data_IF_738551382423
#
_entry.id   IF_738551382423
#
_cell.length_a   1.000
_cell.length_b   1.000
_cell.length_c   1.000
_cell.angle_alpha   90.00
_cell.angle_beta   90.00
_cell.angle_gamma   90.00
#
_symmetry.space_group_name_H-M   'P 1'
#
loop_
_entity.id
_entity.type
_entity.pdbx_description
1 polymer ?
#
# COMPACT_ATOMS: atom_id res chain seq x y z
N UNK A 1 -42.54 38.07 8.94
CA UNK A 1 -42.18 38.22 10.22
C UNK A 1 -40.73 37.99 10.40
N UNK A 2 -39.96 40.00 9.67
CA UNK A 2 -39.13 40.01 10.14
C UNK A 2 -38.71 39.98 11.31
N UNK A 3 -37.36 40.16 11.43
CA UNK A 3 -36.86 39.86 12.99
C UNK A 3 -35.12 40.86 13.02
N UNK A 4 -35.14 42.05 13.14
CA UNK A 4 -34.16 42.67 13.17
C UNK A 4 -33.79 42.71 14.76
N UNK A 5 -32.34 42.68 15.16
CA UNK A 5 -31.91 43.21 15.95
C UNK A 5 -30.11 43.66 15.82
N UNK A 6 -30.23 45.02 17.09
CA UNK A 6 -29.44 45.74 16.66
C UNK A 6 -27.95 45.49 17.39
N UNK A 7 -27.12 46.38 16.70
CA UNK A 7 -25.82 46.41 16.77
C UNK A 7 -25.54 46.71 18.58
N UNK A 8 -24.18 46.90 19.18
CA UNK A 8 -23.80 47.45 20.60
C UNK A 8 -22.25 47.72 19.63
N UNK A 9 -21.51 49.03 20.03
CA UNK A 9 -20.79 49.61 19.25
C UNK A 9 -19.70 49.58 21.25
N UNK A 10 -18.74 49.65 20.92
CA UNK A 10 -17.52 50.91 21.19
C UNK A 10 -17.00 50.19 22.65
N UNK A 11 -15.77 49.98 22.28
CA UNK A 11 -14.83 49.52 23.87
C UNK A 11 -13.08 49.94 23.15
N UNK A 12 -13.12 51.65 22.59
CA UNK A 12 -11.43 51.77 22.94
C UNK A 12 -11.13 52.17 23.99
N UNK A 13 -9.65 51.63 24.13
CA UNK A 13 -8.76 52.27 25.23
C UNK A 13 -7.30 51.75 25.28
N UNK A 14 -6.37 52.16 24.91
CA UNK A 14 -4.92 52.53 23.99
C UNK A 14 -4.65 52.36 25.79
N UNK A 15 -3.15 51.36 26.09
CA UNK A 15 -1.77 52.17 26.51
C UNK A 15 -1.10 50.86 26.48
N UNK A 16 0.24 51.56 25.83
CA UNK A 16 1.58 50.71 25.83
C UNK A 16 2.10 50.24 26.98
N UNK A 17 2.29 48.60 26.07
CA UNK A 17 3.91 48.21 27.04
C UNK A 17 4.83 47.78 26.58
N UNK A 18 5.84 48.00 26.17
CA UNK A 18 6.71 47.33 25.42
C UNK A 18 7.68 46.11 26.17
N UNK A 19 7.39 44.90 25.98
CA UNK A 19 8.21 44.05 25.94
C UNK A 19 9.33 43.24 24.86
N UNK A 20 10.18 43.81 24.09
CA UNK A 20 10.95 43.21 23.94
C UNK A 20 11.49 41.55 24.37
N UNK A 21 10.78 40.56 23.72
CA UNK A 21 10.86 39.25 23.95
C UNK A 21 11.80 38.96 22.08
N UNK A 22 12.78 38.93 22.09
CA UNK A 22 13.67 38.57 21.28
C UNK A 22 13.81 37.05 21.23
N UNK A 23 13.88 36.06 20.61
CA UNK A 23 13.95 34.74 20.23
C UNK A 23 12.66 34.00 20.89
N UNK A 24 11.66 33.99 20.13
CA UNK A 24 11.19 32.69 20.13
C UNK A 24 11.62 31.45 19.28
N UNK A 25 12.11 31.34 19.63
CA UNK A 25 12.85 29.73 18.99
C UNK A 25 11.69 29.36 18.17
N UNK A 26 12.31 29.12 16.69
CA UNK A 26 11.65 28.59 15.42
C UNK A 26 12.31 27.10 15.99
N UNK A 27 11.49 26.46 16.63
CA UNK A 27 11.51 24.95 16.66
C UNK A 27 11.44 24.40 15.66
N UNK A 28 12.30 24.39 14.72
CA UNK A 28 12.14 23.55 13.10
C UNK A 28 11.69 22.55 13.82
N UNK A 29 10.49 21.99 13.66
CA UNK A 29 9.65 20.53 13.65
C UNK A 29 10.53 20.15 12.42
N UNK A 30 12.14 19.89 12.83
CA UNK A 30 12.33 18.82 11.97
C UNK A 30 11.40 17.50 12.88
N UNK A 31 10.23 17.29 11.88
CA UNK A 31 9.54 16.52 11.46
C UNK A 31 11.11 15.35 11.68
N UNK A 32 11.18 14.19 12.48
CA UNK A 32 12.10 13.18 12.27
C UNK A 32 11.74 12.46 11.07
N UNK A 33 12.90 12.94 10.10
CA UNK A 33 12.91 12.70 8.18
C UNK A 33 12.67 11.18 8.68
N UNK A 34 11.70 10.42 8.43
CA UNK A 34 11.28 9.14 8.59
C UNK A 34 12.21 8.13 8.21
N UNK A 35 13.21 8.06 9.45
CA UNK A 35 14.54 7.14 8.82
C UNK A 35 13.84 5.96 8.34
N UNK A 36 13.62 5.46 6.88
CA UNK A 36 13.83 4.51 6.27
C UNK A 36 13.56 3.38 7.05
N UNK A 37 13.10 2.22 7.53
CA UNK A 37 13.01 1.38 8.98
C UNK A 37 14.59 0.75 8.29
N UNK A 38 15.59 0.74 8.67
CA UNK A 38 17.06 -0.04 8.34
C UNK A 38 17.11 -0.81 8.91
N UNK A 39 16.00 -1.74 9.27
CA UNK A 39 16.10 -2.49 10.46
C UNK A 39 16.19 -3.85 9.02
N UNK A 40 17.51 -4.65 9.49
CA UNK A 40 18.14 -5.58 8.46
C UNK A 40 16.98 -6.84 8.59
N UNK A 41 15.85 -6.78 9.74
CA UNK A 41 15.75 -7.70 10.21
C UNK A 41 14.88 -8.51 8.53
N UNK A 42 14.70 -10.19 8.38
CA UNK A 42 14.42 -10.36 6.74
C UNK A 42 13.38 -9.70 6.69
N UNK A 43 12.10 -10.01 8.15
CA UNK A 43 10.52 -9.74 7.71
C UNK A 43 10.43 -8.18 7.13
N UNK A 44 11.18 -7.43 7.22
CA UNK A 44 10.96 -5.91 7.00
C UNK A 44 11.69 -5.81 5.71
N UNK A 45 12.72 -6.36 5.34
CA UNK A 45 13.28 -6.83 3.81
C UNK A 45 12.15 -7.71 2.68
N UNK A 46 11.70 -8.32 3.37
CA UNK A 46 10.53 -9.32 2.63
C UNK A 46 9.55 -8.12 2.23
N UNK A 47 8.69 -7.74 3.25
CA UNK A 47 7.64 -6.14 3.23
C UNK A 47 8.04 -5.19 1.86
N UNK A 48 9.54 -4.74 2.09
CA UNK A 48 10.37 -4.12 0.95
C UNK A 48 10.14 -4.36 0.11
N UNK A 49 10.81 -5.77 -0.22
CA UNK A 49 10.55 -6.28 -1.43
C UNK A 49 9.51 -6.81 -2.22
N UNK A 50 8.54 -7.56 -1.09
CA UNK A 50 7.25 -7.31 -2.21
C UNK A 50 6.18 -6.44 -1.85
N UNK A 51 6.26 -5.03 -1.84
CA UNK A 51 5.36 -4.02 -2.58
C UNK A 51 6.62 -3.35 -3.41
N UNK A 52 5.74 -2.43 -4.37
CA UNK A 52 6.39 -1.79 -5.30
C UNK A 52 5.46 -0.38 -4.80
N UNK A 53 6.24 0.78 -4.87
CA UNK A 53 5.76 2.24 -5.12
C UNK A 53 6.57 3.04 -6.12
N UNK A 54 5.47 3.26 -7.29
CA UNK A 54 6.14 3.67 -8.40
C UNK A 54 5.63 5.22 -8.71
N UNK A 55 6.34 5.57 -8.49
CA UNK A 55 5.92 7.21 -8.50
C UNK A 55 6.47 8.27 -9.97
N UNK A 56 5.12 8.24 -10.57
CA UNK A 56 5.14 8.45 -12.12
C UNK A 56 5.43 10.27 -12.19
N UNK A 57 5.33 10.96 -11.26
CA UNK A 57 5.20 12.62 -10.91
C UNK A 57 3.73 13.26 -11.00
N UNK A 58 3.96 14.33 -10.60
CA UNK A 58 2.40 15.19 -11.41
C UNK A 58 1.35 14.34 -10.73
N UNK A 59 1.32 13.42 -9.06
CA UNK A 59 0.48 12.64 -8.04
C UNK A 59 -0.15 11.73 -8.81
N UNK A 60 1.25 11.25 -10.15
CA UNK A 60 0.43 9.76 -10.63
C UNK A 60 1.06 8.72 -9.65
N UNK A 61 0.34 8.23 -9.23
CA UNK A 61 1.41 6.55 -8.33
C UNK A 61 0.88 5.58 -8.61
N UNK A 62 1.39 4.22 -9.07
CA UNK A 62 1.33 3.07 -8.84
C UNK A 62 1.45 2.02 -7.62
N UNK A 63 1.07 1.30 -6.87
CA UNK A 63 1.34 0.45 -6.07
C UNK A 63 0.86 -1.40 -6.11
N UNK A 64 2.01 -1.83 -6.10
CA UNK A 64 1.28 -2.82 -6.12
C UNK A 64 2.02 -4.10 -5.05
N UNK A 65 1.45 -4.97 -4.34
CA UNK A 65 1.85 -5.67 -3.62
C UNK A 65 1.83 -7.43 -3.91
N UNK A 66 2.88 -7.82 -3.72
CA UNK A 66 2.46 -9.31 -4.01
C UNK A 66 2.58 -9.97 -2.64
N UNK A 67 1.23 -10.72 -2.18
CA UNK A 67 1.12 -11.41 -0.71
C UNK A 67 1.59 -12.50 -0.75
N UNK A 68 2.69 -13.17 -0.38
CA UNK A 68 3.92 -13.94 -0.32
C UNK A 68 3.91 -14.82 1.16
N UNK A 69 4.15 -16.15 1.13
CA UNK A 69 4.48 -16.66 2.52
C UNK A 69 5.34 -15.70 3.53
N UNK A 70 6.77 -15.24 3.25
CA UNK A 70 7.19 -14.54 4.14
C UNK A 70 6.70 -13.22 4.90
N UNK A 71 5.44 -12.59 4.04
CA UNK A 71 4.98 -11.44 4.85
C UNK A 71 3.92 -11.79 6.26
N UNK A 72 3.34 -13.32 6.29
CA UNK A 72 3.07 -14.03 7.69
C UNK A 72 3.99 -13.53 8.42
N UNK A 73 3.43 -13.01 9.57
CA UNK A 73 4.21 -12.69 11.06
C UNK A 73 4.65 -14.48 11.53
N UNK A 74 5.71 -14.48 11.87
CA UNK A 74 5.72 -16.20 12.21
C UNK A 74 5.19 -16.52 13.33
N UNK A 75 4.17 -16.44 13.93
CA UNK A 75 3.31 -17.21 14.80
C UNK A 75 1.94 -17.29 13.49
N UNK A 76 2.04 -16.95 12.85
CA UNK A 76 1.18 -17.05 11.59
C UNK A 76 1.37 -18.03 10.44
N UNK A 77 2.43 -17.99 10.45
CA UNK A 77 2.85 -19.15 9.33
C UNK A 77 2.62 -20.60 9.67
N UNK A 78 1.36 -20.93 9.28
CA UNK A 78 1.10 -21.89 9.92
C UNK A 78 0.85 -22.60 8.08
N UNK A 79 1.84 -24.09 8.22
CA UNK A 79 1.63 -25.21 6.88
C UNK A 79 0.74 -24.89 6.18
N UNK A 80 -0.91 -25.17 6.55
CA UNK A 80 -1.92 -24.61 5.47
C UNK A 80 -2.02 -23.05 5.09
N UNK A 81 -1.41 -22.37 5.78
CA UNK A 81 -1.63 -20.59 5.14
C UNK A 81 -0.45 -20.44 4.36
N UNK A 82 1.26 -21.26 4.66
CA UNK A 82 2.05 -21.45 3.89
C UNK A 82 2.07 -21.87 2.27
N UNK A 83 1.10 -23.52 2.40
CA UNK A 83 0.85 -23.69 1.32
C UNK A 83 -0.35 -23.56 0.34
N UNK A 84 -1.14 -22.47 1.00
CA UNK A 84 -2.22 -21.78 0.26
C UNK A 84 -1.31 -20.62 -0.26
N UNK A 85 -0.71 -19.87 -0.06
CA UNK A 85 0.57 -18.53 -0.26
C UNK A 85 1.17 -19.31 -1.87
N UNK A 86 1.85 -20.72 -1.43
CA UNK A 86 2.37 -21.37 -2.46
C UNK A 86 1.86 -22.42 -3.49
N UNK A 87 0.48 -22.21 -3.72
CA UNK A 87 -0.43 -22.41 -4.22
C UNK A 87 -0.86 -21.71 -5.05
N UNK A 88 -1.10 -20.42 -4.52
CA UNK A 88 -1.38 -19.12 -5.37
C UNK A 88 -1.25 -17.95 -5.36
N UNK A 89 -0.70 -16.77 -6.19
CA UNK A 89 0.09 -16.30 -6.62
C UNK A 89 -1.58 -15.04 -6.61
N UNK A 90 -1.36 -14.26 -5.21
CA UNK A 90 -2.31 -13.11 -5.01
C UNK A 90 -1.27 -11.56 -5.20
N UNK A 91 -2.00 -10.84 -6.01
CA UNK A 91 -1.32 -9.57 -6.19
C UNK A 91 -2.26 -8.63 -5.95
N UNK A 92 -1.89 -7.73 -5.25
CA UNK A 92 -2.76 -6.31 -5.22
C UNK A 92 -2.49 -5.20 -5.85
N UNK A 93 -2.62 -4.62 -6.63
CA UNK A 93 -2.57 -3.34 -7.34
C UNK A 93 -3.08 -2.41 -7.36
N UNK A 94 -2.63 -1.18 -7.12
CA UNK A 94 -3.48 0.15 -7.27
C UNK A 94 -3.00 1.23 -8.56
N UNK A 95 -3.67 1.99 -9.21
CA UNK A 95 -3.05 3.20 -9.60
C UNK A 95 -3.75 4.26 -9.46
N UNK A 96 -3.42 4.98 -8.52
CA UNK A 96 -3.85 5.95 -7.78
C UNK A 96 -2.92 7.64 -8.39
N UNK A 97 -4.42 8.79 -8.37
CA UNK A 97 -3.72 9.82 -9.14
C UNK A 97 -4.52 10.76 -7.56
N UNK A 98 -3.35 11.47 -7.02
CA UNK A 98 -2.94 12.65 -6.40
C UNK A 98 -3.17 13.83 -5.87
N UNK A 99 -4.77 14.85 -6.19
CA UNK A 99 -4.40 16.30 -6.55
C UNK A 99 -3.39 16.71 -5.56
N UNK A 100 -3.01 17.95 -5.71
CA UNK A 100 -2.46 19.16 -4.72
C UNK A 100 -3.07 19.47 -3.41
N UNK A 101 -4.70 18.97 -3.39
CA UNK A 101 -5.18 18.92 -2.28
C UNK A 101 -5.22 18.32 -1.50
N UNK A 102 -4.49 17.11 -1.92
CA UNK A 102 -4.21 15.28 -1.27
C UNK A 102 -5.43 14.97 -1.35
N UNK A 103 -6.67 15.28 -2.83
CA UNK A 103 -7.55 14.48 -2.40
C UNK A 103 -6.87 13.13 -3.81
N UNK A 104 -6.89 12.17 -3.09
CA UNK A 104 -6.65 11.15 -3.46
C UNK A 104 -8.01 10.35 -4.58
N UNK A 105 -7.61 9.83 -5.94
CA UNK A 105 -8.72 9.02 -6.65
C UNK A 105 -8.06 7.61 -7.48
N UNK A 106 -9.19 6.80 -7.92
CA UNK A 106 -7.78 5.37 -8.34
C UNK A 106 -8.69 5.07 -9.57
N UNK A 107 -7.98 4.71 -10.53
CA UNK A 107 -8.40 4.03 -11.66
C UNK A 107 -9.05 3.40 -11.27
N UNK A 108 -10.48 2.54 -12.44
CA UNK A 108 -11.05 1.43 -11.90
C UNK A 108 -10.01 0.09 -12.37
N UNK A 109 -9.98 -1.05 -11.74
CA UNK A 109 -9.43 -1.79 -11.88
C UNK A 109 -8.83 -2.30 -13.11
N UNK A 110 -7.65 -2.26 -13.80
CA UNK A 110 -7.03 -2.54 -14.77
C UNK A 110 -6.93 -4.25 -15.05
N UNK A 111 -6.89 -4.88 -16.19
CA UNK A 111 -6.28 -6.22 -16.15
C UNK A 111 -4.58 -6.28 -15.38
N UNK A 112 -4.57 -7.35 -14.75
CA UNK A 112 -3.34 -7.36 -14.37
C UNK A 112 -2.95 -8.72 -15.11
N UNK A 113 -1.85 -8.51 -15.63
CA UNK A 113 -1.71 -10.00 -16.97
C UNK A 113 0.39 -10.42 -15.30
N UNK A 114 0.27 -11.43 -15.17
CA UNK A 114 0.85 -12.01 -14.45
C UNK A 114 1.69 -12.86 -15.33
N UNK A 115 2.91 -13.61 -15.40
CA UNK A 115 3.97 -13.96 -16.24
C UNK A 115 4.61 -14.63 -15.09
N UNK A 116 5.21 -16.00 -14.91
CA UNK A 116 6.39 -16.85 -14.75
C UNK A 116 7.49 -16.35 -14.84
N UNK A 117 8.40 -16.92 -14.23
CA UNK A 117 10.47 -16.74 -15.57
C UNK A 117 9.92 -16.87 -16.94
N UNK A 118 9.85 -17.79 -17.15
CA UNK A 118 9.87 -18.45 -19.27
C UNK A 118 8.52 -17.38 -19.55
N UNK A 119 8.05 -16.36 -19.14
CA UNK A 119 7.08 -15.72 -19.79
C UNK A 119 5.85 -16.16 -20.01
N UNK A 120 5.68 -17.76 -19.60
CA UNK A 120 4.04 -18.16 -19.65
C UNK A 120 3.40 -17.47 -18.77
N UNK A 121 2.21 -17.02 -19.35
CA UNK A 121 0.86 -16.00 -18.60
C UNK A 121 0.06 -17.04 -17.75
N UNK A 122 0.47 -16.80 -16.05
CA UNK A 122 -0.38 -17.25 -14.84
C UNK A 122 -1.79 -17.53 -15.24
N UNK A 123 -2.91 -18.43 -14.70
CA UNK A 123 -3.98 -18.63 -14.50
C UNK A 123 -4.55 -17.75 -14.13
N UNK A 124 -5.11 -16.68 -14.03
CA UNK A 124 -6.07 -15.83 -13.46
C UNK A 124 -7.24 -16.77 -13.17
N UNK A 125 -7.95 -16.52 -11.43
CA UNK A 125 -8.81 -17.24 -10.80
C UNK A 125 -9.78 -15.96 -11.03
N UNK A 126 -10.86 -16.20 -11.64
CA UNK A 126 -12.62 -15.71 -11.33
C UNK A 126 -13.37 -15.78 -10.07
N UNK A 127 -14.14 -15.39 -9.57
CA UNK A 127 -15.29 -15.05 -8.04
C UNK A 127 -15.58 -16.87 -8.81
N UNK A 128 -16.29 -17.36 -9.50
CA UNK A 128 -16.81 -18.84 -9.35
C UNK A 128 -15.74 -19.35 -9.64
N UNK A 129 -14.25 -19.45 -9.55
CA UNK A 129 -13.18 -20.70 -9.70
C UNK A 129 -12.48 -20.39 -8.41
N UNK A 130 -12.53 -19.63 -7.95
CA UNK A 130 -12.04 -18.91 -6.89
C UNK A 130 -12.53 -20.19 -5.51
N UNK A 131 -11.63 -20.85 -4.80
CA UNK A 131 -11.64 -21.82 -3.49
C UNK A 131 -12.72 -20.25 -1.97
N UNK A 132 -13.31 -20.73 -1.29
CA UNK A 132 -14.19 -20.21 -0.59
C UNK A 132 -13.68 -19.30 0.38
N UNK A 133 -11.84 -19.96 0.89
CA UNK A 133 -11.13 -20.12 1.63
C UNK A 133 -10.46 -18.42 1.07
N UNK A 134 -10.09 -18.58 -0.25
CA UNK A 134 -9.28 -17.03 -0.48
C UNK A 134 -10.58 -15.64 -0.70
N UNK A 135 -11.28 -15.88 -0.89
CA UNK A 135 -12.17 -14.80 -0.79
C UNK A 135 -12.16 -14.16 0.75
N UNK A 136 -12.06 -15.07 1.58
CA UNK A 136 -12.11 -15.35 3.05
C UNK A 136 -10.97 -13.91 3.50
N UNK A 137 -9.85 -14.70 2.90
CA UNK A 137 -8.43 -14.11 2.65
C UNK A 137 -7.96 -12.66 1.80
N UNK A 138 -8.97 -12.36 1.18
CA UNK A 138 -8.80 -11.43 0.42
C UNK A 138 -9.41 -10.10 1.03
N UNK A 139 -10.83 -10.53 1.61
CA UNK A 139 -11.51 -9.62 2.71
C UNK A 139 -10.29 -9.35 3.92
N UNK A 140 -9.60 -10.20 4.43
CA UNK A 140 -8.53 -10.00 5.35
C UNK A 140 -7.52 -8.69 4.89
N UNK A 141 -7.06 -9.39 3.93
CA UNK A 141 -5.94 -8.52 3.26
C UNK A 141 -6.46 -6.80 2.60
N UNK A 142 -7.76 -6.96 2.61
CA UNK A 142 -8.27 -5.29 2.18
C UNK A 142 -8.46 -4.85 3.11
N UNK A 143 -9.34 -5.20 4.31
CA UNK A 143 -9.49 -4.75 5.36
C UNK A 143 -8.01 -4.47 6.23
N UNK A 144 -6.81 -5.20 6.65
CA UNK A 144 -5.68 -4.70 6.46
C UNK A 144 -5.17 -3.34 5.87
N UNK A 145 -5.00 -3.52 4.70
CA UNK A 145 -4.55 -2.20 3.95
C UNK A 145 -5.00 -1.02 4.07
N UNK A 146 -6.50 -1.26 4.24
CA UNK A 146 -7.53 -0.21 4.29
C UNK A 146 -6.94 0.71 5.25
N UNK A 147 -7.30 -0.04 6.25
CA UNK A 147 -7.20 0.58 7.77
C UNK A 147 -5.50 0.80 7.65
N UNK A 148 -3.91 0.63 7.36
CA UNK A 148 -2.81 1.00 7.22
C UNK A 148 -2.99 2.08 6.33
N UNK A 149 -3.27 2.48 5.50
CA UNK A 149 -3.38 3.27 3.85
C UNK A 149 -4.42 4.21 3.86
N UNK A 150 -5.38 4.22 4.76
CA UNK A 150 -6.53 4.59 4.45
C UNK A 150 -7.39 4.52 3.29
N UNK A 151 -7.44 5.85 2.56
CA UNK A 151 -8.24 5.99 1.26
C UNK A 151 -7.47 5.28 0.12
N UNK A 152 -5.74 5.30 0.38
CA UNK A 152 -4.99 4.15 -0.54
C UNK A 152 -5.33 2.63 -0.54
N UNK A 153 -5.28 2.29 0.77
CA UNK A 153 -5.84 0.64 0.77
C UNK A 153 -6.98 0.48 0.31
N UNK A 154 -8.32 1.32 0.04
CA UNK A 154 -9.15 1.23 -0.68
C UNK A 154 -9.21 1.02 -1.80
N UNK A 155 -8.47 1.64 -2.53
CA UNK A 155 -8.02 1.79 -4.33
C UNK A 155 -7.07 -0.03 -4.26
N UNK A 156 -6.80 -0.61 -3.90
CA UNK A 156 -5.68 -1.75 -3.97
C UNK A 156 -6.85 -3.01 -4.56
N UNK A 157 -7.09 -3.57 -5.74
CA UNK A 157 -7.58 -4.08 -6.15
C UNK A 157 -6.57 -5.23 -6.23
N UNK A 158 -7.37 -7.04 -5.47
CA UNK A 158 -7.06 -8.00 -5.49
C UNK A 158 -6.93 -8.54 -6.16
N UNK A 159 -6.21 -9.34 -7.11
CA UNK A 159 -6.09 -10.65 -8.49
C UNK A 159 -5.30 -12.05 -7.61
N UNK A 160 -6.05 -12.91 -7.84
CA UNK A 160 -5.31 -14.32 -7.56
C UNK A 160 -5.20 -15.28 -8.69
N UNK A 161 -3.95 -15.70 -8.98
CA UNK A 161 -3.47 -16.51 -10.06
C UNK A 161 -3.44 -17.80 -9.37
N UNK A 162 -3.46 -19.20 -9.97
CA UNK A 162 -2.83 -20.21 -10.03
C UNK A 162 -1.19 -19.87 -9.93
N UNK A 163 -0.29 -20.40 -8.80
CA UNK A 163 1.22 -20.18 -9.05
C UNK A 163 1.89 -20.81 -9.86
N UNK A 164 1.13 -22.41 -10.46
CA UNK A 164 1.93 -22.99 -11.72
C UNK A 164 3.33 -23.64 -10.50
N UNK A 165 4.48 -23.01 -11.44
CA UNK A 165 5.98 -24.05 -10.89
C UNK A 165 6.42 -22.70 -9.72
N UNK A 166 5.71 -21.28 -10.08
CA UNK A 166 6.11 -20.10 -9.00
C UNK A 166 6.06 -20.69 -7.87
N UNK A 167 7.07 -20.53 -6.96
CA UNK A 167 6.86 -20.35 -5.34
C UNK A 167 8.09 -19.22 -4.98
N UNK A 168 7.46 -18.45 -3.79
CA UNK A 168 7.74 -17.28 -3.10
C UNK A 168 9.64 -17.74 -2.28
N UNK A 169 9.17 -19.06 -2.11
CA UNK A 169 10.44 -19.11 -1.44
C UNK A 169 11.32 -20.27 -2.08
N UNK A 170 11.42 -20.87 -3.23
CA UNK A 170 12.22 -21.09 -4.53
C UNK A 170 12.83 -20.70 -5.36
N UNK A 171 13.87 -20.93 -5.96
CA UNK A 171 14.49 -19.94 -7.59
C UNK A 171 13.53 -19.73 -8.46
N UNK A 172 13.58 -18.42 -9.01
CA UNK A 172 12.56 -17.97 -9.95
C UNK A 172 11.90 -16.89 -9.93
N UNK A 173 10.99 -16.63 -10.69
CA UNK A 173 10.30 -15.40 -10.02
C UNK A 173 9.13 -15.13 -10.95
N UNK A 174 8.38 -13.93 -10.97
CA UNK A 174 7.46 -13.54 -11.68
C UNK A 174 7.22 -12.06 -12.15
N UNK A 175 6.71 -11.95 -13.38
CA UNK A 175 6.47 -10.44 -13.93
C UNK A 175 5.46 -10.28 -14.10
N UNK A 176 4.53 -8.99 -13.55
CA UNK A 176 3.55 -8.78 -13.49
C UNK A 176 3.11 -7.11 -14.36
N UNK A 177 2.62 -7.10 -15.60
CA UNK A 177 1.94 -6.35 -16.18
C UNK A 177 1.14 -5.20 -15.97
N UNK A 178 1.11 -4.10 -15.61
CA UNK A 178 0.13 -3.17 -14.69
C UNK A 178 0.57 -2.07 -15.30
N UNK A 179 -0.45 -0.97 -15.39
CA UNK A 179 -0.33 0.45 -15.69
C UNK A 179 0.80 0.76 -16.86
N UNK A 180 0.99 -0.17 -18.23
CA UNK A 180 1.58 0.39 -19.17
C UNK A 180 3.17 -0.41 -18.88
N UNK A 181 3.25 -0.58 -17.23
CA UNK A 181 4.75 -0.95 -16.79
C UNK A 181 4.86 -2.68 -16.40
N UNK A 182 6.29 -3.25 -17.14
CA UNK A 182 6.82 -4.47 -16.41
C UNK A 182 7.30 -4.32 -15.14
N UNK A 183 6.39 -4.93 -13.77
CA UNK A 183 7.29 -5.52 -12.78
C UNK A 183 7.68 -6.62 -12.41
N UNK A 184 8.68 -6.79 -12.13
CA UNK A 184 9.30 -7.89 -12.00
C UNK A 184 9.74 -8.08 -10.12
N UNK A 185 9.41 -9.73 -9.92
CA UNK A 185 9.77 -10.16 -8.37
C UNK A 185 10.34 -11.41 -8.72
N UNK A 186 12.23 -11.43 -8.56
CA UNK A 186 12.78 -12.62 -8.04
C UNK A 186 12.79 -13.54 -6.89
N UNK A 187 12.91 -15.05 -6.93
CA UNK A 187 12.61 -15.44 -5.72
C UNK A 187 14.37 -15.93 -5.75
N UNK A 188 14.51 -16.61 -4.27
CA UNK A 188 13.63 -16.61 -3.31
C UNK A 188 13.58 -14.97 -3.10
N UNK A 189 12.21 -14.85 -2.21
CA UNK A 189 12.05 -13.85 -1.87
C UNK A 189 13.16 -13.37 -0.39
N UNK A 190 13.06 -12.58 0.06
CA UNK A 190 13.88 -12.01 1.41
C UNK A 190 13.33 -12.64 2.38
N UNK A 191 14.41 -13.50 3.32
CA UNK A 191 13.66 -14.22 4.59
C UNK A 191 13.07 -15.67 4.52
N UNK A 192 12.93 -16.16 3.17
CA UNK A 192 12.91 -17.48 3.08
C UNK A 192 13.81 -18.02 3.86
N UNK A 193 13.34 -19.59 4.16
CA UNK A 193 14.38 -20.06 5.53
C UNK A 193 15.46 -20.90 4.62
#
# INVERSE_FOLDING_TARGET
MEGTMKRILCGLGAAALSIVCASAIVLGSAVPGEARNWSKNPANLANDYLGVYDDRGGGDHVIMIWAASPLLPRDQQTPAAMELLDKYVIIGAAHGHFSKLATASFDPPSKIDVFDQNGQPLVALTESTMPPIMLGLLTILQSALSRAMGPMGQGIHWSVFEAGDVRACTKGGISVQFAGTKYTYDTPVPGCP
#
